data_IF_994940358690
#
_entry.id   IF_994940358690
#
_cell.length_a   1.000
_cell.length_b   1.000
_cell.length_c   1.000
_cell.angle_alpha   90.00
_cell.angle_beta   90.00
_cell.angle_gamma   90.00
#
_symmetry.space_group_name_H-M   'P 1'
#
loop_
_entity.id
_entity.type
_entity.pdbx_description
1 polymer ?
#
# COMPACT_ATOMS: atom_id res chain seq x y z
N UNK A 1 9.71 6.87 6.67
CA UNK A 1 9.88 8.19 7.83
C UNK A 1 9.45 8.12 9.25
N UNK A 2 8.01 8.32 9.06
CA UNK A 2 7.11 8.39 10.04
C UNK A 2 7.39 6.72 10.77
N UNK A 3 7.09 5.96 9.98
CA UNK A 3 6.68 4.63 10.61
C UNK A 3 7.99 4.47 12.08
N UNK A 4 9.06 4.73 11.08
CA UNK A 4 10.63 5.17 11.55
C UNK A 4 10.27 5.53 13.17
N UNK A 5 10.17 6.62 12.86
CA UNK A 5 10.06 8.16 14.34
C UNK A 5 8.93 7.08 14.96
N UNK A 6 7.93 6.17 15.15
CA UNK A 6 6.95 5.75 15.70
C UNK A 6 7.36 5.12 16.34
N UNK A 7 8.05 3.96 15.61
CA UNK A 7 8.92 3.14 16.35
C UNK A 7 10.04 3.33 17.09
N UNK A 8 11.08 4.43 16.55
CA UNK A 8 12.01 4.90 17.74
C UNK A 8 12.55 4.77 19.19
N UNK A 9 11.07 4.94 20.29
CA UNK A 9 11.48 4.28 21.61
C UNK A 9 11.30 2.69 21.72
N UNK A 10 10.88 2.59 20.74
CA UNK A 10 11.28 0.99 21.01
C UNK A 10 12.55 0.05 20.07
N UNK A 11 13.03 0.74 19.54
CA UNK A 11 14.41 0.16 18.77
C UNK A 11 15.43 1.44 19.36
N UNK A 12 15.60 2.09 19.86
CA UNK A 12 16.52 2.66 20.75
C UNK A 12 17.61 1.95 21.52
N UNK A 13 16.81 0.73 22.69
CA UNK A 13 17.98 0.01 23.32
C UNK A 13 18.60 -0.82 22.10
N UNK A 14 18.18 -1.38 21.39
CA UNK A 14 19.39 -2.01 19.89
C UNK A 14 20.37 -1.57 19.55
N UNK A 15 20.96 -2.37 19.26
CA UNK A 15 22.46 -2.33 18.44
C UNK A 15 22.57 -1.39 17.29
N UNK A 16 23.31 -0.92 16.92
CA UNK A 16 23.20 -0.49 15.23
C UNK A 16 22.83 -1.55 14.07
N UNK A 17 23.47 -2.46 14.22
CA UNK A 17 22.96 -3.59 13.76
C UNK A 17 21.81 -4.16 13.56
N UNK A 18 21.26 -4.24 14.89
CA UNK A 18 19.87 -4.84 15.04
C UNK A 18 19.01 -3.46 14.26
N UNK A 19 19.08 -2.35 14.71
CA UNK A 19 18.11 -1.28 13.77
C UNK A 19 18.64 -1.19 12.59
N UNK A 20 19.62 -1.37 12.10
CA UNK A 20 19.46 -1.38 10.40
C UNK A 20 18.58 -2.50 9.81
N UNK A 21 18.75 -3.60 10.73
CA UNK A 21 18.29 -4.63 10.11
C UNK A 21 16.89 -4.71 10.06
N UNK A 22 15.77 -4.40 11.27
CA UNK A 22 14.59 -3.86 11.65
C UNK A 22 13.87 -2.85 10.46
N UNK A 23 14.98 -2.05 10.48
CA UNK A 23 15.01 -0.86 9.25
C UNK A 23 14.86 -1.23 7.92
N UNK A 24 15.31 -2.21 7.29
CA UNK A 24 15.39 -3.01 6.13
C UNK A 24 14.23 -3.88 5.87
N UNK A 25 14.17 -4.24 6.96
CA UNK A 25 12.68 -5.15 7.01
C UNK A 25 10.98 -4.22 7.37
N UNK A 26 11.36 -2.99 7.58
CA UNK A 26 10.05 -2.24 8.09
C UNK A 26 9.28 -1.96 6.68
N UNK A 27 8.00 -2.94 6.47
CA UNK A 27 7.54 -2.56 5.78
C UNK A 27 6.04 -1.85 6.32
N UNK A 28 4.90 -1.47 5.59
CA UNK A 28 3.87 -0.90 5.92
C UNK A 28 2.98 -2.19 6.55
N UNK A 29 2.78 -3.41 6.25
CA UNK A 29 2.25 -4.51 6.97
C UNK A 29 3.15 -4.83 8.05
N UNK A 30 4.48 -4.74 8.39
CA UNK A 30 5.38 -5.33 9.44
C UNK A 30 4.59 -3.69 10.56
N UNK A 31 4.56 -2.61 9.92
CA UNK A 31 4.31 -1.55 11.19
C UNK A 31 3.15 -1.75 11.53
N UNK A 32 2.10 -2.13 10.70
CA UNK A 32 0.55 -2.50 10.75
C UNK A 32 0.16 -3.32 12.10
N UNK A 33 1.44 -4.55 12.01
CA UNK A 33 1.30 -5.38 12.49
C UNK A 33 1.67 -5.17 14.10
N UNK A 34 2.94 -4.54 14.12
CA UNK A 34 3.87 -3.99 15.04
C UNK A 34 2.73 -3.09 15.97
N UNK A 35 1.37 -2.28 15.19
CA UNK A 35 0.59 -1.62 16.22
C UNK A 35 -0.56 -1.72 16.61
N UNK A 36 -0.83 -3.24 15.78
CA UNK A 36 -2.15 -3.77 16.27
C UNK A 36 -1.75 -4.88 17.26
N UNK A 37 -0.49 -5.72 17.22
CA UNK A 37 -0.07 -6.48 17.91
C UNK A 37 -0.16 -6.38 19.52
N UNK A 38 -1.07 -6.58 19.89
CA UNK A 38 -0.82 -6.61 22.17
C UNK A 38 0.28 -7.12 22.41
N UNK A 39 1.24 -7.86 22.05
CA UNK A 39 2.53 -8.23 22.57
C UNK A 39 3.43 -7.07 22.54
N UNK A 40 4.63 -7.86 23.38
CA UNK A 40 6.20 -6.65 23.64
C UNK A 40 6.39 -6.63 22.33
N UNK A 41 7.18 -5.40 21.37
CA UNK A 41 7.89 -5.11 20.47
C UNK A 41 9.23 -5.65 20.99
N UNK A 42 9.77 -7.19 20.85
CA UNK A 42 10.59 -7.29 20.95
C UNK A 42 11.68 -7.44 19.58
N UNK A 43 12.77 -6.93 19.32
CA UNK A 43 13.94 -7.60 18.30
C UNK A 43 13.60 -8.84 17.91
N UNK A 44 13.33 -10.11 18.25
CA UNK A 44 13.27 -11.35 17.94
C UNK A 44 11.60 -11.04 17.14
N UNK A 45 10.69 -10.42 17.61
CA UNK A 45 9.35 -10.44 17.23
C UNK A 45 9.58 -9.67 15.82
N UNK A 46 10.03 -8.23 15.87
CA UNK A 46 10.18 -8.12 14.58
C UNK A 46 11.17 -8.43 13.54
N UNK A 47 12.02 -8.12 13.91
CA UNK A 47 13.15 -8.77 12.78
C UNK A 47 12.61 -10.25 12.36
N UNK A 48 11.77 -11.54 13.76
CA UNK A 48 11.31 -12.65 12.86
C UNK A 48 9.72 -12.92 11.57
N UNK A 49 8.68 -11.36 12.28
CA UNK A 49 8.10 -11.01 11.49
C UNK A 49 8.50 -10.58 9.89
N UNK A 50 9.20 -9.68 10.11
CA UNK A 50 9.90 -8.66 8.88
C UNK A 50 10.62 -10.11 8.35
N UNK A 51 11.24 -10.91 8.90
CA UNK A 51 11.87 -11.94 8.04
C UNK A 51 10.87 -13.03 7.21
N UNK A 52 10.07 -13.09 7.68
CA UNK A 52 9.23 -14.22 7.17
C UNK A 52 8.09 -13.61 5.96
N UNK A 53 8.37 -12.17 6.06
CA UNK A 53 7.63 -11.79 5.03
C UNK A 53 9.22 -11.29 3.71
N UNK A 54 10.09 -11.29 4.33
CA UNK A 54 11.02 -11.06 3.02
C UNK A 54 11.14 -12.48 2.12
N UNK A 55 10.97 -13.58 3.33
CA UNK A 55 11.43 -14.55 2.52
C UNK A 55 10.04 -14.94 1.40
N UNK A 56 9.03 -15.01 2.31
CA UNK A 56 7.73 -15.05 1.77
C UNK A 56 7.64 -14.28 -0.03
N UNK A 57 8.15 -13.05 -0.05
CA UNK A 57 8.79 -11.85 -1.07
C UNK A 57 9.56 -12.84 -2.29
N UNK A 58 10.69 -13.25 -1.54
CA UNK A 58 11.33 -13.71 -2.19
C UNK A 58 10.91 -15.12 -3.33
N UNK A 59 10.41 -15.93 -2.50
CA UNK A 59 9.99 -17.39 -2.71
C UNK A 59 8.75 -17.14 -3.89
N UNK A 60 7.95 -16.26 -3.73
CA UNK A 60 6.59 -16.02 -4.87
C UNK A 60 7.36 -15.11 -5.58
N UNK A 61 8.70 -14.34 -5.96
CA UNK A 61 9.27 -13.28 -6.98
C UNK A 61 9.69 -14.84 -8.07
N UNK A 62 10.63 -15.30 -7.25
CA UNK A 62 11.08 -16.75 -7.95
C UNK A 62 10.44 -17.60 -8.49
N UNK A 63 8.78 -17.96 -7.72
CA UNK A 63 8.04 -18.67 -8.35
C UNK A 63 7.17 -17.98 -9.32
N UNK A 64 7.13 -16.34 -9.56
CA UNK A 64 6.73 -16.01 -10.50
C UNK A 64 7.62 -15.51 -11.91
N UNK A 65 9.15 -15.89 -11.27
CA UNK A 65 10.03 -15.76 -12.78
C UNK A 65 10.19 -16.99 -13.40
N UNK A 66 9.54 -17.84 -12.76
CA UNK A 66 9.66 -19.48 -13.04
C UNK A 66 8.53 -19.72 -13.77
N UNK A 67 7.57 -19.26 -13.40
CA UNK A 67 6.24 -19.47 -14.47
C UNK A 67 6.48 -18.54 -15.65
N UNK A 68 6.92 -17.65 -15.09
CA UNK A 68 6.95 -16.61 -16.54
C UNK A 68 7.99 -17.09 -17.50
N UNK A 69 8.79 -17.78 -17.08
CA UNK A 69 9.47 -18.72 -18.03
C UNK A 69 8.99 -20.03 -18.72
N UNK A 70 8.49 -19.94 -17.95
CA UNK A 70 7.83 -21.27 -18.17
C UNK A 70 6.37 -21.70 -19.43
N UNK A 71 6.05 -20.35 -19.22
CA UNK A 71 4.78 -20.09 -20.27
C UNK A 71 5.43 -19.27 -21.23
N UNK A 72 5.41 -19.82 -22.68
CA UNK A 72 5.78 -19.51 -24.11
C UNK A 72 5.23 -17.87 -24.33
N UNK A 73 3.88 -17.82 -23.77
CA UNK A 73 3.00 -17.18 -24.18
C UNK A 73 2.03 -16.37 -22.68
N UNK A 74 2.74 -15.56 -22.68
CA UNK A 74 2.04 -14.53 -20.94
C UNK A 74 1.24 -13.73 -21.63
N UNK A 75 1.19 -13.54 -22.96
CA UNK A 75 0.05 -12.70 -23.13
C UNK A 75 -1.21 -13.22 -23.16
N UNK A 76 -1.72 -14.47 -23.02
CA UNK A 76 -2.76 -14.89 -23.07
C UNK A 76 -3.50 -14.93 -21.86
N UNK A 77 -2.40 -14.89 -20.74
CA UNK A 77 -2.51 -14.26 -19.73
C UNK A 77 -2.83 -12.96 -19.38
N UNK A 78 -4.09 -12.16 -19.58
CA UNK A 78 -4.06 -10.97 -19.12
C UNK A 78 -3.91 -10.71 -17.24
N UNK A 79 -2.72 -10.78 -17.12
CA UNK A 79 -1.97 -10.36 -16.21
C UNK A 79 -2.17 -8.53 -15.88
N UNK A 80 -1.96 -8.12 -16.61
CA UNK A 80 -2.74 -6.34 -16.97
C UNK A 80 -3.86 -6.33 -16.30
N UNK A 81 -4.65 -6.77 -16.44
CA UNK A 81 -5.74 -7.05 -15.97
C UNK A 81 -5.99 -7.68 -14.31
N UNK A 82 -5.19 -9.08 -14.24
CA UNK A 82 -5.06 -9.54 -12.62
C UNK A 82 -4.33 -8.41 -11.64
N UNK A 83 -3.53 -7.53 -12.03
CA UNK A 83 -2.99 -6.70 -11.15
C UNK A 83 -4.26 -5.33 -11.34
N UNK A 84 -4.92 -5.01 -11.94
CA UNK A 84 -5.86 -3.95 -11.57
C UNK A 84 -6.92 -4.38 -11.37
N UNK A 85 -7.16 -6.07 -11.09
CA UNK A 85 -7.98 -6.44 -10.02
C UNK A 85 -8.40 -6.64 -9.09
N UNK A 86 -6.46 -7.01 -8.43
CA UNK A 86 -6.24 -6.58 -6.75
C UNK A 86 -5.60 -5.78 -6.44
N UNK A 87 -5.74 -5.11 -7.45
CA UNK A 87 -6.01 -3.29 -6.76
C UNK A 87 -7.01 -2.48 -6.22
N UNK A 88 -8.28 -3.32 -7.49
CA UNK A 88 -9.79 -3.00 -7.11
C UNK A 88 -9.94 -3.69 -5.96
N UNK A 89 -10.16 -4.89 -5.75
CA UNK A 89 -10.40 -5.58 -4.53
C UNK A 89 -9.55 -5.34 -3.61
N UNK A 90 -8.26 -4.69 -3.53
CA UNK A 90 -8.03 -3.88 -2.03
C UNK A 90 -8.97 -2.51 -1.69
N UNK A 91 -9.08 -1.76 -2.76
CA UNK A 91 -9.30 -0.40 -2.54
C UNK A 91 -10.83 -0.55 -2.13
N UNK A 92 -11.86 -1.37 -2.79
CA UNK A 92 -13.21 -0.97 -2.58
C UNK A 92 -13.61 -1.54 -0.90
N UNK A 93 -13.29 -2.47 -0.32
CA UNK A 93 -13.20 -2.21 0.91
C UNK A 93 -13.10 -1.07 2.22
N UNK A 94 -11.63 -0.65 1.35
CA UNK A 94 -11.26 0.79 2.45
C UNK A 94 -12.42 2.11 2.19
N UNK A 95 -13.23 2.06 0.66
CA UNK A 95 -14.18 2.85 0.77
C UNK A 95 -15.15 2.87 2.43
N UNK A 96 -15.41 3.52 3.10
CA UNK A 96 -16.04 3.47 4.25
C UNK A 96 -17.18 4.52 3.94
N UNK A 97 -16.98 5.38 3.27
CA UNK A 97 -17.72 6.50 3.36
C UNK A 97 -18.01 7.15 2.49
N UNK A 98 -19.62 7.74 1.86
CA UNK A 98 -20.20 8.11 1.04
C UNK A 98 -19.12 9.30 0.29
N UNK A 99 -18.44 10.15 1.12
CA UNK A 99 -17.34 11.34 0.85
C UNK A 99 -16.35 10.43 0.15
N UNK A 100 -16.05 9.41 0.31
CA UNK A 100 -14.91 8.51 -0.70
C UNK A 100 -14.99 8.03 -1.03
N UNK A 101 -16.23 7.50 -1.54
CA UNK A 101 -16.86 6.93 -2.69
C UNK A 101 -17.14 7.99 -3.53
N UNK A 102 -17.54 9.52 -3.41
CA UNK A 102 -17.62 10.59 -4.26
C UNK A 102 -16.37 11.05 -4.67
N UNK A 103 -15.40 10.76 -4.00
CA UNK A 103 -13.81 10.92 -4.67
C UNK A 103 -13.51 10.21 -5.50
N UNK A 104 -13.32 9.09 -4.90
CA UNK A 104 -13.36 7.99 -5.75
C UNK A 104 -13.63 8.05 -7.35
N UNK A 105 -15.28 7.90 -7.45
CA UNK A 105 -15.72 8.93 -8.95
C UNK A 105 -15.08 9.65 -9.64
N UNK A 106 -14.87 10.92 -8.91
CA UNK A 106 -14.60 12.22 -9.30
C UNK A 106 -12.55 11.70 -10.07
N UNK A 107 -12.05 10.98 -9.07
CA UNK A 107 -10.49 10.56 -9.65
C UNK A 107 -10.75 10.30 -10.99
N UNK A 108 -11.71 9.22 -11.10
CA UNK A 108 -12.27 8.07 -12.28
C UNK A 108 -12.21 9.25 -13.37
N UNK A 109 -13.37 10.06 -13.39
CA UNK A 109 -13.77 10.70 -14.43
C UNK A 109 -12.69 12.33 -14.79
N UNK A 110 -11.66 12.55 -13.75
CA UNK A 110 -11.20 13.17 -14.05
C UNK A 110 -10.06 12.96 -14.58
N UNK A 111 -9.34 12.06 -14.59
CA UNK A 111 -8.33 10.74 -14.60
C UNK A 111 -8.46 11.07 -16.37
N UNK A 112 -9.80 10.24 -16.24
CA UNK A 112 -9.76 9.99 -18.14
C UNK A 112 -10.27 11.57 -18.68
N UNK A 113 -10.82 12.79 -17.67
CA UNK A 113 -10.26 13.74 -18.74
C UNK A 113 -9.10 14.19 -19.45
N UNK A 114 -8.59 14.37 -18.18
CA UNK A 114 -7.17 14.54 -18.45
C UNK A 114 -6.10 13.88 -19.20
N UNK A 115 -6.45 12.57 -18.87
CA UNK A 115 -5.65 11.58 -20.10
C UNK A 115 -6.28 12.10 -22.16
N UNK A 116 -6.78 12.25 -22.17
CA UNK A 116 -7.44 12.52 -23.19
C UNK A 116 -7.25 14.37 -23.36
N UNK A 117 -7.25 14.94 -22.48
CA UNK A 117 -6.25 15.90 -22.56
C UNK A 117 -4.65 16.08 -23.21
N UNK A 118 -4.44 14.98 -23.03
CA UNK A 118 -2.58 14.96 -23.12
C UNK A 118 -1.45 15.21 -21.63
N UNK A 119 -2.45 15.54 -20.84
CA UNK A 119 -2.01 15.98 -19.54
C UNK A 119 -1.51 14.64 -18.66
N UNK A 120 0.31 14.95 -19.14
CA UNK A 120 1.52 13.96 -18.44
C UNK A 120 1.02 14.02 -17.14
N UNK A 121 1.15 13.15 -16.39
CA UNK A 121 0.41 12.93 -14.85
C UNK A 121 -1.15 13.48 -14.15
N UNK A 122 -1.83 12.74 -15.16
CA UNK A 122 -3.20 12.88 -14.80
C UNK A 122 -3.89 12.11 -13.93
N UNK A 123 -3.50 10.72 -13.79
CA UNK A 123 -3.47 10.20 -12.16
C UNK A 123 -3.17 10.77 -11.01
N UNK A 124 -1.98 11.59 -11.10
CA UNK A 124 -1.80 12.47 -9.34
C UNK A 124 -2.76 13.22 -9.30
N UNK A 125 -2.68 14.39 -10.57
CA UNK A 125 -3.94 15.64 -10.22
C UNK A 125 -5.36 15.26 -9.90
N UNK A 126 -5.83 14.17 -10.45
CA UNK A 126 -6.91 13.74 -10.04
C UNK A 126 -7.09 12.92 -9.02
N UNK A 127 -6.02 11.88 -8.15
CA UNK A 127 -5.96 11.86 -6.66
C UNK A 127 -5.98 13.12 -6.25
N UNK A 128 -5.44 14.43 -6.39
CA UNK A 128 -5.31 15.26 -5.15
C UNK A 128 -6.55 16.02 -5.14
N UNK A 129 -6.91 16.34 -6.23
CA UNK A 129 -8.60 16.91 -6.36
C UNK A 129 -9.36 16.24 -6.21
N UNK A 130 -9.19 14.74 -6.00
CA UNK A 130 -10.38 14.04 -5.60
C UNK A 130 -10.37 13.92 -3.47
N UNK A 131 -8.87 13.78 -3.41
CA UNK A 131 -8.70 13.79 -1.66
C UNK A 131 -9.28 14.91 -1.33
N UNK A 132 -9.34 16.57 -2.06
CA UNK A 132 -9.43 17.92 -1.56
C UNK A 132 -10.96 17.58 -1.53
N UNK A 133 -11.70 17.35 -2.68
CA UNK A 133 -13.40 17.22 -2.84
C UNK A 133 -13.86 15.94 -1.93
N UNK A 134 -13.33 14.57 -1.74
CA UNK A 134 -13.59 13.60 -0.43
C UNK A 134 -13.57 14.40 0.99
N UNK A 135 -13.04 15.12 1.36
CA UNK A 135 -12.49 16.07 2.53
C UNK A 135 -13.76 17.15 2.37
N UNK A 136 -13.72 17.38 1.47
CA UNK A 136 -15.07 18.80 1.68
C UNK A 136 -16.23 18.43 2.13
N UNK A 137 -16.49 17.37 1.08
CA UNK A 137 -17.67 16.50 1.12
C UNK A 137 -18.17 16.14 2.39
N UNK A 138 -16.41 14.93 3.22
CA UNK A 138 -16.91 14.62 4.56
C UNK A 138 -17.51 15.25 5.41
N UNK A 139 -16.77 16.73 5.60
CA UNK A 139 -16.82 17.99 6.73
C UNK A 139 -18.68 18.73 6.32
N UNK A 140 -19.30 18.60 5.32
CA UNK A 140 -20.88 18.68 4.98
C UNK A 140 -21.55 17.59 5.34
N UNK A 141 -21.18 16.33 4.74
CA UNK A 141 -22.10 15.11 4.93
C UNK A 141 -21.92 14.68 6.80
N UNK A 142 -21.27 15.17 7.78
CA UNK A 142 -20.54 14.66 8.75
C UNK A 142 -20.05 13.14 8.81
N UNK A 143 -19.50 12.87 7.84
CA UNK A 143 -18.40 11.44 7.81
C UNK A 143 -17.08 11.49 8.47
N UNK A 144 -16.59 12.49 8.76
CA UNK A 144 -15.66 13.06 9.14
C UNK A 144 -15.88 13.60 10.78
N UNK A 145 -15.85 12.74 11.91
CA UNK A 145 -15.31 13.18 13.05
C UNK A 145 -13.77 13.51 13.96
#
# INVERSE_FOLDING_TARGET
LLYGLTLRPHVRPFSPLQRAGIGFLLTDELFAVSVAGRQRLSFAYLFGAGLSFYLVWVLVSILGIVLAHSISDLSQLRLDFSVVATLLAIVVPLIKSKSALAGALFSFVVTIMLTRAGIQGSAVIAGVSAMLLAVLLGRKWGDVK
#
